data_IF_042785556877
#
_entry.id   IF_042785556877
#
_cell.length_a   1.000
_cell.length_b   1.000
_cell.length_c   1.000
_cell.angle_alpha   90.00
_cell.angle_beta   90.00
_cell.angle_gamma   90.00
#
_symmetry.space_group_name_H-M   'P 1'
#
loop_
_entity.id
_entity.type
_entity.pdbx_description
1 polymer ?
#
# COMPACT_ATOMS: atom_id res chain seq x y z
N UNK A 1 52.31 13.07 31.11
CA UNK A 1 51.83 12.81 30.91
C UNK A 1 51.81 12.62 29.42
N UNK A 2 52.95 11.60 28.60
CA UNK A 2 53.50 11.35 27.50
C UNK A 2 51.96 11.26 26.46
N UNK A 3 51.96 12.11 25.40
CA UNK A 3 50.94 11.75 24.44
C UNK A 3 50.27 10.27 23.95
N UNK A 4 51.53 9.74 23.79
CA UNK A 4 51.63 8.41 23.12
C UNK A 4 50.39 7.49 24.66
N UNK A 5 50.80 8.03 25.70
CA UNK A 5 49.59 7.41 26.87
C UNK A 5 47.99 7.67 26.82
N UNK A 6 47.86 9.18 25.96
CA UNK A 6 46.30 9.67 26.06
C UNK A 6 45.68 8.97 24.85
N UNK A 7 46.82 8.63 23.69
CA UNK A 7 46.25 7.57 22.56
C UNK A 7 46.18 6.09 22.99
N UNK A 8 46.46 5.52 24.19
CA UNK A 8 46.21 4.34 24.37
C UNK A 8 45.03 4.43 25.09
N UNK A 9 45.16 4.97 26.12
CA UNK A 9 43.84 4.81 26.65
C UNK A 9 42.32 5.32 26.11
N UNK A 10 42.64 6.42 24.60
CA UNK A 10 41.05 6.61 23.79
C UNK A 10 41.13 5.62 23.17
N UNK A 11 42.13 4.70 22.44
CA UNK A 11 42.21 3.28 21.73
C UNK A 11 41.07 2.38 22.66
N UNK A 12 41.32 2.30 24.05
CA UNK A 12 41.17 1.10 24.94
C UNK A 12 39.52 1.70 25.23
N UNK A 13 39.43 2.74 25.58
CA UNK A 13 37.96 3.16 25.43
C UNK A 13 37.08 2.80 23.82
N UNK A 14 37.17 3.27 23.20
CA UNK A 14 36.49 2.71 22.06
C UNK A 14 36.65 1.44 21.64
N UNK A 15 37.29 0.73 21.71
CA UNK A 15 37.22 -0.95 21.93
C UNK A 15 36.40 -1.09 22.71
N UNK A 16 36.47 -0.85 24.11
CA UNK A 16 35.69 -0.90 25.38
C UNK A 16 34.11 -0.67 24.89
N UNK A 17 33.59 0.13 24.40
CA UNK A 17 32.66 1.23 23.45
C UNK A 17 31.72 0.01 22.73
N UNK A 18 32.86 -0.08 21.44
CA UNK A 18 32.32 -0.69 20.31
C UNK A 18 32.12 -2.31 21.21
N UNK A 19 32.74 -2.89 22.10
CA UNK A 19 32.35 -4.44 22.34
C UNK A 19 30.86 -4.54 23.13
N UNK A 20 30.93 -2.92 24.24
CA UNK A 20 29.46 -3.42 24.51
C UNK A 20 28.55 -3.14 23.69
N UNK A 21 28.33 -2.13 23.01
CA UNK A 21 27.44 -2.08 21.58
C UNK A 21 27.53 -3.10 20.84
N UNK A 22 28.22 -4.56 20.53
CA UNK A 22 28.56 -5.62 20.09
C UNK A 22 27.24 -6.46 20.74
N UNK A 23 27.72 -6.37 21.92
CA UNK A 23 27.14 -6.79 23.55
C UNK A 23 26.15 -7.12 23.72
N UNK A 24 25.26 -5.28 23.92
CA UNK A 24 24.30 -4.82 23.59
C UNK A 24 23.04 -5.33 22.44
N UNK A 25 23.97 -5.22 21.04
CA UNK A 25 23.40 -5.62 20.11
C UNK A 25 22.74 -7.13 19.96
N UNK A 26 24.02 -8.10 20.76
CA UNK A 26 24.01 -9.82 20.55
C UNK A 26 22.87 -10.12 21.96
N UNK A 27 22.09 -9.32 22.96
CA UNK A 27 21.39 -9.33 23.51
C UNK A 27 20.05 -8.92 23.53
N UNK A 28 20.16 -8.10 22.32
CA UNK A 28 18.33 -7.48 21.85
C UNK A 28 17.68 -8.88 21.33
N UNK A 29 16.87 -9.10 22.34
CA UNK A 29 15.77 -10.24 22.08
C UNK A 29 15.18 -9.56 20.26
N UNK A 30 15.57 -10.91 19.71
CA UNK A 30 14.90 -10.60 18.23
C UNK A 30 13.77 -10.66 18.46
N UNK A 31 13.15 -9.27 17.62
CA UNK A 31 11.87 -9.32 17.92
C UNK A 31 11.19 -10.45 16.75
N UNK A 32 9.54 -10.88 17.01
CA UNK A 32 9.48 -11.65 16.06
C UNK A 32 8.13 -11.54 16.29
N UNK A 33 7.08 -11.94 15.10
CA UNK A 33 6.15 -11.72 14.86
C UNK A 33 5.07 -13.34 13.95
N UNK A 34 4.08 -13.33 15.01
CA UNK A 34 3.37 -14.42 14.38
C UNK A 34 2.67 -14.51 12.90
N UNK A 35 2.59 -15.34 12.15
CA UNK A 35 1.98 -15.56 11.01
C UNK A 35 0.44 -15.71 11.31
N UNK A 36 -0.10 -14.71 10.84
CA UNK A 36 -1.46 -15.34 10.98
C UNK A 36 -2.05 -16.08 10.20
N UNK A 37 -1.68 -16.43 9.12
CA UNK A 37 -1.57 -17.71 8.18
C UNK A 37 -1.01 -18.71 8.74
N UNK A 38 0.03 -19.00 8.65
CA UNK A 38 0.76 -20.63 9.80
C UNK A 38 0.79 -20.89 10.66
N UNK A 39 0.83 -19.41 11.58
CA UNK A 39 1.10 -19.65 13.47
C UNK A 39 2.55 -19.11 13.45
N UNK A 40 3.85 -19.69 12.16
CA UNK A 40 4.63 -19.29 12.74
C UNK A 40 5.61 -18.48 13.45
N UNK A 41 6.56 -18.25 14.27
CA UNK A 41 6.94 -17.02 14.69
C UNK A 41 8.01 -16.97 13.49
N UNK A 42 7.82 -15.20 13.25
CA UNK A 42 8.82 -14.71 12.01
C UNK A 42 9.77 -13.53 12.32
N UNK A 43 10.93 -13.61 12.50
CA UNK A 43 11.88 -12.62 12.87
C UNK A 43 11.43 -11.88 11.91
N UNK A 44 11.56 -10.23 12.72
CA UNK A 44 11.06 -8.67 12.05
C UNK A 44 12.26 -8.34 11.08
N UNK A 45 13.59 -8.76 11.78
CA UNK A 45 14.21 -8.72 10.09
C UNK A 45 14.46 -9.48 8.37
N UNK A 46 13.56 -11.22 9.01
CA UNK A 46 13.55 -11.89 7.71
C UNK A 46 12.01 -10.98 7.14
N UNK A 47 11.30 -10.25 7.08
CA UNK A 47 10.21 -9.99 7.09
C UNK A 47 10.85 -8.40 6.39
N UNK A 48 11.63 -8.07 7.16
CA UNK A 48 11.97 -7.04 6.62
C UNK A 48 12.63 -6.98 4.85
N UNK A 49 13.50 -7.98 5.04
CA UNK A 49 14.43 -8.20 3.88
C UNK A 49 13.32 -9.05 3.13
N UNK A 50 12.21 -10.18 3.11
CA UNK A 50 10.83 -10.30 2.22
C UNK A 50 9.88 -9.72 1.56
N UNK A 51 10.53 -8.04 2.05
CA UNK A 51 9.21 -7.42 1.83
C UNK A 51 8.04 -7.72 2.84
N UNK A 52 7.75 -8.04 3.35
CA UNK A 52 7.16 -8.88 4.68
C UNK A 52 6.10 -10.06 3.99
N UNK A 53 7.01 -10.54 3.18
CA UNK A 53 6.33 -11.83 2.99
C UNK A 53 6.75 -13.04 4.16
N UNK A 54 6.01 -13.82 4.60
CA UNK A 54 6.03 -14.92 5.34
C UNK A 54 7.17 -15.98 4.72
N UNK A 55 8.76 -16.21 5.01
CA UNK A 55 8.97 -17.46 4.42
C UNK A 55 8.61 -18.98 4.65
N UNK A 56 7.49 -18.89 5.60
CA UNK A 56 7.35 -20.23 5.94
C UNK A 56 6.24 -20.71 4.96
N UNK A 57 5.42 -19.73 4.71
CA UNK A 57 4.16 -19.65 3.84
C UNK A 57 3.64 -19.31 2.73
N UNK A 58 4.28 -18.12 2.64
CA UNK A 58 4.49 -17.39 1.41
C UNK A 58 2.95 -16.09 1.89
N UNK A 59 2.59 -16.05 3.37
CA UNK A 59 1.76 -14.82 3.38
C UNK A 59 2.04 -13.96 3.38
N UNK A 60 1.67 -12.82 2.40
CA UNK A 60 1.46 -11.21 2.53
C UNK A 60 1.61 -10.73 3.40
N UNK A 61 2.01 -9.79 4.60
CA UNK A 61 1.89 -9.23 5.92
C UNK A 61 1.46 -7.54 5.35
N UNK A 62 0.72 -6.63 5.57
CA UNK A 62 0.24 -5.47 5.74
C UNK A 62 2.18 -4.82 5.18
N UNK A 63 1.81 -3.79 4.21
CA UNK A 63 3.23 -2.86 3.90
C UNK A 63 2.88 -1.67 3.89
N UNK A 64 3.40 -0.93 4.94
CA UNK A 64 3.33 0.52 4.98
C UNK A 64 3.57 0.99 4.13
N UNK A 65 2.88 2.73 3.64
CA UNK A 65 2.87 3.46 2.41
C UNK A 65 4.73 3.46 2.23
N UNK A 66 5.05 3.87 3.37
CA UNK A 66 6.58 4.39 3.41
C UNK A 66 7.47 3.25 2.45
N UNK A 67 7.30 1.67 2.97
CA UNK A 67 7.95 0.76 2.87
C UNK A 67 7.63 0.59 1.23
N UNK A 68 6.59 0.70 0.89
CA UNK A 68 6.25 0.31 -0.58
C UNK A 68 6.67 1.33 -1.38
N UNK A 69 5.79 2.79 -0.88
CA UNK A 69 7.17 3.28 -1.74
C UNK A 69 8.25 3.66 -1.97
N UNK A 70 9.35 2.91 -0.62
CA UNK A 70 10.68 3.18 -0.63
C UNK A 70 10.94 1.42 -2.01
N UNK A 71 10.55 0.86 -1.40
CA UNK A 71 10.44 -0.29 -2.82
C UNK A 71 10.57 0.11 -4.57
N UNK A 72 9.65 0.87 -4.68
CA UNK A 72 9.26 1.46 -5.99
C UNK A 72 9.86 2.60 -6.29
N UNK A 73 10.37 3.40 -5.81
CA UNK A 73 10.73 4.57 -5.75
C UNK A 73 12.09 4.71 -6.50
N UNK A 74 13.20 5.09 -7.00
CA UNK A 74 14.55 5.45 -7.14
C UNK A 74 15.47 6.14 -6.19
N UNK A 75 14.48 6.53 -5.88
CA UNK A 75 15.38 7.95 -4.84
C UNK A 75 14.99 7.17 -3.31
N UNK A 76 16.01 7.49 -2.54
CA UNK A 76 15.95 6.51 -1.39
C UNK A 76 14.70 7.40 -0.57
N UNK A 77 14.74 8.55 -0.65
CA UNK A 77 13.64 9.70 0.23
C UNK A 77 12.78 10.19 -1.13
N UNK A 78 11.49 9.89 -0.46
CA UNK A 78 9.86 10.69 -1.23
C UNK A 78 9.99 11.63 -0.60
N UNK A 79 9.94 12.79 -1.56
CA UNK A 79 9.56 13.86 -1.02
C UNK A 79 8.23 13.98 -0.99
N UNK A 80 7.34 14.75 0.00
CA UNK A 80 5.88 14.54 0.35
C UNK A 80 5.87 15.97 -0.88
N UNK A 81 4.24 15.36 -1.96
CA UNK A 81 4.29 16.38 -2.77
C UNK A 81 2.69 16.82 -2.21
N UNK A 82 2.00 16.45 -1.42
CA UNK A 82 0.72 16.44 -1.19
C UNK A 82 0.21 17.08 0.04
N UNK A 83 -0.15 18.35 0.75
CA UNK A 83 -0.32 18.15 2.23
C UNK A 83 -1.18 17.43 2.57
N UNK A 84 -1.35 16.42 3.46
CA UNK A 84 -2.07 15.01 3.60
C UNK A 84 -3.75 16.30 4.56
N UNK A 85 -4.68 15.46 3.79
CA UNK A 85 -5.80 15.66 4.71
C UNK A 85 -6.37 14.62 5.66
N UNK A 86 -7.06 15.37 6.97
CA UNK A 86 -7.79 14.58 7.91
C UNK A 86 -9.14 14.47 7.69
N UNK A 87 -9.29 13.43 7.98
CA UNK A 87 -11.30 12.95 8.50
C UNK A 87 -11.49 13.62 9.33
N UNK A 88 -12.56 13.58 9.46
CA UNK A 88 -14.06 14.29 11.33
C UNK A 88 -14.69 13.65 11.01
N UNK A 89 -15.74 13.33 11.77
CA UNK A 89 -16.82 13.13 12.32
C UNK A 89 -18.09 13.80 11.40
N UNK A 90 -18.38 13.30 10.28
CA UNK A 90 -19.49 14.28 10.10
C UNK A 90 -20.66 13.98 9.87
N UNK A 91 -21.01 13.45 10.80
CA UNK A 91 -21.89 12.49 11.26
C UNK A 91 -22.53 11.92 12.48
N UNK A 92 -21.83 12.85 13.02
CA UNK A 92 -21.56 12.21 15.16
C UNK A 92 -21.35 11.39 15.31
N UNK A 93 -21.11 9.89 14.58
CA UNK A 93 -20.84 9.03 14.90
C UNK A 93 -20.32 8.32 16.54
N UNK A 94 -20.81 7.19 17.03
CA UNK A 94 -20.07 7.06 18.61
C UNK A 94 -18.71 6.71 18.10
N UNK A 95 -18.04 7.21 19.10
CA UNK A 95 -16.43 6.94 19.32
C UNK A 95 -15.75 6.98 18.08
N UNK A 96 -16.10 7.56 16.69
CA UNK A 96 -15.25 7.48 15.79
C UNK A 96 -14.15 8.51 15.95
N UNK A 97 -14.67 10.03 16.27
CA UNK A 97 -13.06 11.27 16.57
C UNK A 97 -11.65 10.14 17.18
N UNK A 98 -12.41 9.13 18.77
CA UNK A 98 -10.98 8.75 19.37
C UNK A 98 -10.98 7.96 18.86
N UNK A 99 -11.21 7.09 18.01
CA UNK A 99 -10.65 6.17 16.55
C UNK A 99 -9.72 6.54 15.95
N UNK A 100 -10.44 8.00 15.27
CA UNK A 100 -9.25 8.55 13.99
C UNK A 100 -8.43 9.45 14.97
N UNK A 101 -8.19 9.26 16.49
CA UNK A 101 -6.72 9.60 17.02
C UNK A 101 -5.60 8.55 17.42
N UNK A 102 -6.62 7.30 18.29
CA UNK A 102 -5.79 6.39 17.98
C UNK A 102 -5.15 5.72 17.07
N UNK A 103 -5.80 5.80 15.62
CA UNK A 103 -5.07 5.01 14.48
C UNK A 103 -3.89 6.18 13.60
N UNK A 104 -3.69 7.17 14.01
CA UNK A 104 -3.04 8.62 13.82
C UNK A 104 -2.01 7.95 14.41
N UNK A 105 -2.30 8.11 16.14
CA UNK A 105 -1.00 7.54 16.71
C UNK A 105 -0.50 6.32 16.42
N UNK A 106 -0.87 5.24 15.87
CA UNK A 106 -0.66 4.00 16.05
C UNK A 106 0.63 3.90 14.45
N UNK A 107 -0.41 4.67 13.43
CA UNK A 107 0.13 4.68 12.06
C UNK A 107 1.00 5.40 11.45
N UNK A 108 0.94 7.04 12.42
CA UNK A 108 1.48 8.24 11.81
C UNK A 108 0.70 8.48 10.67
N UNK A 109 0.26 8.06 10.62
CA UNK A 109 -0.66 8.86 9.02
C UNK A 109 -1.97 9.53 9.09
N UNK A 110 -1.98 11.16 8.94
CA UNK A 110 -3.22 11.60 8.45
C UNK A 110 -4.70 11.33 8.83
N UNK A 111 -4.47 9.81 7.50
CA UNK A 111 -5.73 9.11 7.20
C UNK A 111 -5.40 7.49 6.59
N UNK A 112 -5.68 6.77 5.86
CA UNK A 112 -6.00 5.61 5.22
C UNK A 112 -5.10 5.42 3.87
N UNK A 113 -4.61 6.27 3.13
CA UNK A 113 -4.09 7.10 1.92
C UNK A 113 -2.33 7.40 2.10
N UNK A 114 -1.80 7.53 1.44
CA UNK A 114 -0.74 8.50 1.33
C UNK A 114 -0.52 8.62 -0.42
N UNK A 115 -0.46 9.63 -0.67
CA UNK A 115 -0.40 10.03 -1.98
C UNK A 115 0.95 11.22 -2.44
N UNK A 116 1.69 10.79 -3.39
CA UNK A 116 2.90 10.79 -3.47
C UNK A 116 3.19 10.95 -5.22
N UNK A 117 4.44 11.36 -5.74
CA UNK A 117 5.07 11.67 -6.72
C UNK A 117 6.42 11.03 -6.80
N UNK A 118 6.90 9.92 -7.55
CA UNK A 118 8.06 9.14 -7.43
C UNK A 118 8.57 8.85 -8.88
N UNK A 119 9.80 8.68 -8.71
CA UNK A 119 10.27 8.16 -10.50
C UNK A 119 10.45 6.59 -9.87
N UNK A 120 9.94 5.76 -11.07
CA UNK A 120 10.00 4.03 -11.09
C UNK A 120 11.18 3.83 -12.65
N UNK A 121 12.20 3.70 -12.74
CA UNK A 121 13.19 3.59 -13.40
C UNK A 121 12.99 4.74 -14.25
N UNK A 122 13.56 5.70 -13.89
CA UNK A 122 13.55 7.00 -14.57
C UNK A 122 12.04 7.83 -14.81
N UNK A 123 11.11 7.10 -14.98
CA UNK A 123 10.04 7.71 -15.21
C UNK A 123 9.29 7.87 -14.18
N UNK A 124 8.59 9.42 -13.97
CA UNK A 124 7.65 10.04 -13.10
C UNK A 124 6.53 9.49 -12.85
N UNK A 125 5.80 9.22 -12.24
CA UNK A 125 4.56 8.66 -12.22
C UNK A 125 3.83 9.21 -10.55
N UNK A 126 2.41 9.08 -10.87
CA UNK A 126 1.69 9.50 -9.36
C UNK A 126 1.16 8.45 -8.69
N UNK A 127 1.64 8.23 -7.59
CA UNK A 127 1.25 6.89 -7.14
C UNK A 127 0.27 7.53 -5.31
N UNK A 128 -0.75 6.55 -5.43
CA UNK A 128 -1.89 6.22 -4.12
C UNK A 128 -1.13 4.92 -3.44
N UNK A 129 -1.41 5.08 -2.15
CA UNK A 129 -1.23 3.63 -1.29
C UNK A 129 -1.66 3.86 -0.60
N UNK A 130 -3.02 3.08 -0.62
CA UNK A 130 -3.85 2.54 0.74
C UNK A 130 -2.75 1.57 2.09
N UNK A 131 -3.94 2.51 3.10
CA UNK A 131 -2.75 1.61 4.32
C UNK A 131 -3.88 0.81 5.05
N UNK A 132 -3.77 -0.66 5.43
CA UNK A 132 -5.27 -1.52 5.57
C UNK A 132 -4.63 -0.96 7.56
N UNK A 133 -3.86 -0.93 8.06
CA UNK A 133 -3.57 -0.65 9.38
C UNK A 133 -4.36 0.54 9.98
N UNK A 134 -4.78 1.93 9.31
CA UNK A 134 -5.80 2.81 9.49
C UNK A 134 -7.02 2.28 9.09
N UNK A 135 -7.86 2.23 9.82
CA UNK A 135 -9.40 1.84 10.20
C UNK A 135 -9.38 0.77 8.70
N UNK A 136 -8.79 -0.65 8.81
CA UNK A 136 -8.66 -1.53 7.84
C UNK A 136 -8.42 -0.92 6.27
N UNK A 137 -8.09 0.10 5.99
CA UNK A 137 -8.21 0.93 4.62
C UNK A 137 -9.23 1.27 4.25
N UNK A 138 -10.33 1.61 5.05
CA UNK A 138 -11.15 1.97 4.38
C UNK A 138 -11.50 3.39 3.78
N UNK A 139 -12.25 3.98 2.75
CA UNK A 139 -12.29 4.23 1.90
C UNK A 139 -13.81 5.62 3.09
N UNK A 140 -13.07 6.61 3.52
CA UNK A 140 -13.74 7.50 3.74
C UNK A 140 -13.83 9.07 2.62
N UNK A 141 -13.94 9.97 2.92
CA UNK A 141 -13.90 11.59 2.59
C UNK A 141 -12.49 11.76 2.19
N UNK A 142 -11.83 11.77 3.30
CA UNK A 142 -10.22 11.71 2.85
C UNK A 142 -9.87 10.88 2.13
N UNK A 143 -9.99 10.00 1.70
CA UNK A 143 -9.15 8.82 1.21
C UNK A 143 -9.88 9.05 -0.42
N UNK A 144 -11.18 9.43 -0.93
CA UNK A 144 -12.00 9.33 -1.52
C UNK A 144 -11.25 11.14 -2.76
N UNK A 145 -11.30 12.16 -1.59
CA UNK A 145 -10.52 13.07 -2.45
C UNK A 145 -8.84 12.79 -2.63
N UNK A 146 -8.52 12.49 -1.82
CA UNK A 146 -6.82 12.30 -1.74
C UNK A 146 -6.94 11.58 -3.15
N UNK A 147 -7.36 10.68 -3.65
CA UNK A 147 -7.84 10.03 -4.82
C UNK A 147 -7.87 10.46 -6.13
N UNK A 148 -8.64 11.34 -6.23
CA UNK A 148 -9.76 12.84 -6.80
C UNK A 148 -8.44 13.45 -7.27
N UNK A 149 -7.80 14.05 -6.11
CA UNK A 149 -6.75 15.48 -6.20
C UNK A 149 -5.54 14.57 -6.71
N UNK A 150 -5.18 13.36 -6.57
CA UNK A 150 -4.30 12.35 -7.39
C UNK A 150 -4.56 12.38 -9.13
N UNK A 151 -5.48 11.97 -9.04
CA UNK A 151 -5.63 11.92 -10.45
C UNK A 151 -5.90 13.21 -11.49
N UNK A 152 -6.22 13.99 -10.63
CA UNK A 152 -6.40 15.40 -11.50
C UNK A 152 -5.03 15.77 -11.78
N UNK A 153 -4.34 15.62 -10.75
CA UNK A 153 -2.61 15.88 -10.90
C UNK A 153 -2.06 15.32 -11.93
N UNK A 154 -2.02 14.19 -11.71
CA UNK A 154 -1.92 13.32 -12.65
C UNK A 154 -1.96 13.41 -14.12
N UNK A 155 -3.06 13.58 -14.62
CA UNK A 155 -4.09 13.74 -15.62
C UNK A 155 -3.25 15.79 -15.94
N UNK A 156 -3.53 16.76 -15.21
CA UNK A 156 -2.62 17.51 -15.78
C UNK A 156 -0.98 17.57 -15.90
N UNK A 157 -0.49 17.00 -15.31
CA UNK A 157 0.84 16.58 -15.48
C UNK A 157 1.37 15.53 -16.41
N UNK A 158 0.06 14.74 -17.31
CA UNK A 158 0.27 13.62 -17.61
C UNK A 158 1.09 12.64 -17.55
N UNK A 159 0.75 12.25 -16.29
CA UNK A 159 1.48 11.39 -14.99
C UNK A 159 0.66 9.68 -15.43
N UNK A 160 1.81 8.95 -15.69
CA UNK A 160 0.83 7.72 -15.25
C UNK A 160 0.83 7.54 -13.46
N UNK A 161 -1.30 7.45 -13.31
CA UNK A 161 -1.25 6.90 -11.97
C UNK A 161 -1.54 5.38 -12.02
N UNK A 162 -0.90 5.07 -10.78
CA UNK A 162 -0.18 4.21 -9.61
C UNK A 162 -1.45 3.83 -8.19
N UNK A 163 -2.48 3.02 -8.23
CA UNK A 163 -3.18 3.13 -6.57
C UNK A 163 -2.66 2.07 -6.48
N UNK A 164 -2.10 1.66 -5.36
CA UNK A 164 -2.19 0.37 -4.31
C UNK A 164 -3.46 0.24 -3.36
N UNK A 165 -4.15 -0.61 -3.66
CA UNK A 165 -5.38 -0.86 -2.68
C UNK A 165 -5.52 -2.06 -1.44
N UNK A 166 -5.55 -1.23 -0.39
CA UNK A 166 -5.57 -2.37 0.49
C UNK A 166 -6.84 -1.92 1.55
N UNK A 167 -7.80 -2.38 1.33
CA UNK A 167 -8.95 -1.77 1.97
C UNK A 167 -9.98 -2.60 2.08
N UNK A 168 -10.88 -2.97 3.38
CA UNK A 168 -11.92 -3.65 3.74
C UNK A 168 -13.15 -2.88 3.37
N UNK A 169 -13.26 -1.80 2.69
CA UNK A 169 -14.22 -0.98 1.96
C UNK A 169 -14.51 0.10 2.27
N UNK A 170 -15.97 0.63 2.17
CA UNK A 170 -16.47 2.20 2.53
C UNK A 170 -16.54 2.50 4.03
N UNK A 171 -15.94 3.27 4.52
CA UNK A 171 -16.27 3.94 6.08
C UNK A 171 -17.30 3.69 6.79
N UNK A 172 -17.98 2.93 7.52
CA UNK A 172 -19.60 2.92 7.94
C UNK A 172 -19.48 3.99 8.82
N UNK A 173 -18.44 4.97 9.27
CA UNK A 173 -18.58 5.90 10.41
C UNK A 173 -18.54 6.92 9.69
N UNK A 174 -18.47 7.02 8.53
CA UNK A 174 -19.21 8.61 7.77
C UNK A 174 -20.32 7.87 6.95
N UNK A 175 -20.94 7.23 6.92
CA UNK A 175 -22.50 7.01 6.70
C UNK A 175 -22.28 7.21 5.10
N UNK A 176 -23.45 7.97 4.43
CA UNK A 176 -23.56 8.45 2.74
C UNK A 176 -22.56 8.84 2.52
N UNK A 177 -21.84 9.52 2.82
CA UNK A 177 -20.53 10.32 2.99
C UNK A 177 -19.21 9.33 2.04
N UNK A 178 -19.08 8.03 3.11
CA UNK A 178 -18.61 7.42 2.29
C UNK A 178 -18.61 6.54 1.33
N UNK A 179 -20.10 6.01 0.99
CA UNK A 179 -20.80 5.78 -0.35
C UNK A 179 -20.54 6.19 -1.67
N UNK A 180 -20.65 7.72 -1.31
CA UNK A 180 -20.26 9.16 -2.20
C UNK A 180 -19.09 8.97 -3.24
N UNK A 181 -17.68 8.46 -1.57
CA UNK A 181 -16.67 8.60 -2.72
C UNK A 181 -16.40 7.44 -3.56
N UNK A 182 -17.30 6.23 -3.79
CA UNK A 182 -17.26 5.91 -4.56
C UNK A 182 -17.95 6.31 -6.22
N UNK A 183 -18.72 6.94 -6.27
CA UNK A 183 -18.81 7.58 -7.52
C UNK A 183 -17.86 8.95 -7.80
N UNK A 184 -17.43 9.64 -6.30
CA UNK A 184 -16.55 10.73 -6.97
C UNK A 184 -15.37 10.36 -7.56
N UNK A 185 -14.70 8.76 -6.63
CA UNK A 185 -13.07 8.32 -7.37
C UNK A 185 -13.57 7.74 -8.57
N UNK A 186 -14.40 7.16 -9.23
CA UNK A 186 -15.11 6.54 -10.45
C UNK A 186 -15.05 7.79 -11.55
N UNK A 187 -15.57 8.87 -10.91
CA UNK A 187 -15.93 10.14 -12.00
C UNK A 187 -14.31 10.51 -12.30
N UNK A 188 -14.05 10.57 -10.92
CA UNK A 188 -12.58 11.44 -11.27
C UNK A 188 -11.03 10.78 -12.29
N UNK A 189 -11.54 9.32 -11.95
CA UNK A 189 -10.60 8.08 -12.66
C UNK A 189 -11.19 8.14 -14.24
N UNK A 190 -12.74 7.77 -14.29
CA UNK A 190 -12.71 8.56 -15.93
C UNK A 190 -12.91 9.38 -16.51
N UNK A 191 -12.59 10.99 -15.93
CA UNK A 191 -12.18 12.19 -16.18
C UNK A 191 -10.12 12.06 -16.70
N UNK A 192 -9.79 11.23 -15.77
CA UNK A 192 -8.07 11.45 -16.12
C UNK A 192 -8.19 10.38 -17.49
N UNK A 193 -8.80 8.92 -17.57
CA UNK A 193 -8.99 8.00 -18.71
C UNK A 193 -9.27 8.82 -19.91
N UNK A 194 -10.13 9.44 -20.17
CA UNK A 194 -10.70 10.69 -21.48
C UNK A 194 -9.58 10.99 -21.81
N UNK A 195 -8.63 11.78 -20.87
CA UNK A 195 -7.65 12.69 -21.06
C UNK A 195 -6.42 11.83 -21.41
N UNK A 196 -6.71 10.46 -21.89
CA UNK A 196 -5.39 9.66 -22.44
C UNK A 196 -4.65 9.40 -21.24
N UNK A 197 -4.85 9.13 -19.78
CA UNK A 197 -3.95 9.02 -18.93
C UNK A 197 -3.91 7.67 -18.56
N UNK A 198 -2.73 7.02 -18.40
CA UNK A 198 -2.81 5.45 -17.98
C UNK A 198 -2.85 5.08 -16.05
N UNK A 199 -4.39 4.52 -16.05
CA UNK A 199 -4.50 4.13 -14.64
C UNK A 199 -3.96 2.63 -14.69
N UNK A 200 -2.71 2.38 -13.57
CA UNK A 200 -2.63 0.77 -13.42
C UNK A 200 -3.11 0.38 -12.24
N UNK A 201 -4.25 0.14 -11.68
CA UNK A 201 -4.58 -0.68 -10.44
C UNK A 201 -4.09 -2.06 -9.80
N UNK A 202 -3.55 -1.71 -8.67
CA UNK A 202 -2.81 -2.76 -7.93
C UNK A 202 -3.71 -2.97 -6.33
N UNK A 203 -4.17 -4.57 -6.61
CA UNK A 203 -4.91 -5.00 -5.63
C UNK A 203 -4.14 -5.74 -4.76
N UNK A 204 -4.22 -5.07 -3.69
CA UNK A 204 -3.77 -5.90 -2.26
C UNK A 204 -4.26 -6.94 -1.12
N UNK A 205 -4.05 -7.62 -0.42
CA UNK A 205 -4.62 -8.36 0.84
C UNK A 205 -4.88 -7.31 1.78
N UNK A 206 -6.15 -6.90 2.29
CA UNK A 206 -7.40 -7.26 1.17
C UNK A 206 -7.77 -6.27 1.09
N UNK A 207 -8.54 -6.26 -0.81
CA UNK A 207 -9.26 -5.35 -1.50
C UNK A 207 -10.89 -5.61 -1.07
N UNK A 208 -11.32 -5.10 -0.97
CA UNK A 208 -13.02 -5.68 -0.78
C UNK A 208 -13.78 -4.04 -0.51
N UNK A 209 -15.30 -4.70 -0.43
CA UNK A 209 -16.46 -3.69 -0.35
C UNK A 209 -16.40 -2.61 -1.50
N UNK A 210 -16.54 -1.21 -1.25
CA UNK A 210 -17.00 -0.38 -1.99
C UNK A 210 -15.64 0.13 -3.10
N UNK A 211 -14.42 -0.21 -2.09
CA UNK A 211 -13.38 0.40 -2.58
C UNK A 211 -13.20 -0.75 -3.85
N UNK A 212 -13.13 -2.23 -4.21
CA UNK A 212 -13.21 -2.93 -5.22
C UNK A 212 -14.29 -2.47 -6.17
N UNK A 213 -15.37 -2.24 -5.54
CA UNK A 213 -16.89 -1.83 -6.53
C UNK A 213 -16.36 -0.72 -6.95
N UNK A 214 -15.55 0.47 -6.83
CA UNK A 214 -15.50 1.43 -7.45
C UNK A 214 -14.14 1.72 -8.30
N UNK A 215 -13.13 2.61 -7.77
CA UNK A 215 -12.04 3.07 -8.44
C UNK A 215 -10.92 1.55 -8.78
N UNK A 216 -10.90 0.86 -7.76
CA UNK A 216 -10.10 -0.47 -7.91
C UNK A 216 -10.02 -1.32 -8.80
N UNK A 217 -11.56 -1.24 -9.30
CA UNK A 217 -11.63 -2.38 -10.64
C UNK A 217 -11.42 -1.24 -12.23
N UNK A 218 -11.44 0.27 -12.04
CA UNK A 218 -11.31 0.74 -13.16
C UNK A 218 -9.79 1.00 -13.87
N UNK A 219 -8.82 0.39 -13.64
CA UNK A 219 -7.59 0.09 -14.02
C UNK A 219 -7.85 0.17 -15.53
N UNK A 220 -6.54 0.46 -16.22
CA UNK A 220 -6.27 0.56 -17.51
C UNK A 220 -5.99 -1.20 -17.72
N UNK A 221 -4.88 -1.11 -16.37
CA UNK A 221 -4.78 -2.55 -16.19
C UNK A 221 -4.39 -2.71 -14.89
N UNK A 222 -4.91 -3.93 -14.48
CA UNK A 222 -5.62 -4.39 -13.47
C UNK A 222 -4.59 -5.51 -12.37
N UNK A 223 -3.69 -5.60 -11.46
CA UNK A 223 -2.94 -6.87 -11.00
C UNK A 223 -2.88 -6.33 -9.79
N UNK A 224 -2.47 -7.67 -9.09
CA UNK A 224 -2.64 -8.25 -7.98
C UNK A 224 -1.30 -9.00 -6.83
N UNK A 225 -1.40 -8.52 -5.77
CA UNK A 225 -0.17 -9.09 -5.26
C UNK A 225 -0.59 -11.30 -4.75
N UNK A 226 0.05 -12.04 -5.01
CA UNK A 226 -0.61 -13.24 -4.93
C UNK A 226 -1.21 -13.68 -3.66
N UNK A 227 -2.35 -14.28 -3.71
CA UNK A 227 -3.21 -14.86 -2.42
C UNK A 227 -4.40 -13.47 -2.08
N UNK A 228 -3.90 -12.56 -2.27
CA UNK A 228 -4.87 -11.51 -2.20
C UNK A 228 -6.19 -11.44 -2.19
N UNK A 229 -6.98 -11.30 -1.32
CA UNK A 229 -8.54 -11.53 -1.40
C UNK A 229 -8.54 -10.72 -1.91
N UNK A 230 -9.86 -10.37 -2.92
CA UNK A 230 -10.35 -9.55 -3.81
C UNK A 230 -11.76 -9.56 -3.88
N UNK A 231 -13.04 -8.92 -3.49
CA UNK A 231 -14.00 -9.42 -3.58
C UNK A 231 -15.22 -8.16 -3.40
N UNK A 232 -16.19 -7.91 -3.72
CA UNK A 232 -17.49 -7.24 -3.18
C UNK A 232 -17.90 -7.56 -1.98
N UNK A 233 -18.79 -8.93 -1.95
CA UNK A 233 -18.85 -9.14 -0.32
C UNK A 233 -17.67 -10.37 -0.40
N UNK A 234 -17.14 -10.21 1.38
CA UNK A 234 -16.43 -10.98 1.81
C UNK A 234 -17.14 -12.62 2.21
N UNK A 235 -15.94 -13.41 2.02
CA UNK A 235 -16.31 -14.68 2.21
C UNK A 235 -17.29 -14.82 3.08
N UNK A 236 -17.10 -15.06 4.17
CA UNK A 236 -18.25 -14.93 5.51
C UNK A 236 -19.37 -14.74 5.33
N UNK A 237 -20.04 -13.17 4.72
CA UNK A 237 -20.91 -12.84 4.18
C UNK A 237 -21.97 -13.66 2.88
N UNK A 238 -21.05 -13.96 2.22
CA UNK A 238 -22.04 -14.74 1.37
C UNK A 238 -22.04 -16.44 1.83
N UNK A 239 -21.01 -17.18 2.79
CA UNK A 239 -21.48 -18.37 3.26
C UNK A 239 -22.36 -18.48 4.23
N UNK A 240 -22.53 -17.29 5.34
CA UNK A 240 -23.64 -16.48 6.11
C UNK A 240 -25.33 -16.32 5.31
N UNK A 241 -25.32 -16.06 4.27
CA UNK A 241 -26.51 -15.73 3.09
C UNK A 241 -26.56 -16.92 2.41
N UNK A 242 -25.93 -17.94 1.40
CA UNK A 242 -26.22 -19.18 0.76
C UNK A 242 -26.44 -20.37 1.87
N UNK A 243 -26.16 -20.17 3.14
CA UNK A 243 -25.86 -21.63 3.82
C UNK A 243 -24.85 -22.93 3.54
N UNK A 244 -23.79 -22.03 2.47
CA UNK A 244 -22.95 -23.60 1.98
C UNK A 244 -21.25 -22.73 2.39
N UNK A 245 -20.46 -23.48 2.22
CA UNK A 245 -18.96 -23.14 2.25
C UNK A 245 -18.63 -22.93 0.70
N UNK A 246 -17.75 -21.51 0.86
CA UNK A 246 -17.42 -21.52 -0.73
C UNK A 246 -16.04 -22.56 -1.36
N UNK A 247 -15.99 -22.41 -2.47
CA UNK A 247 -14.47 -22.87 -2.69
C UNK A 247 -13.42 -22.68 -2.46
N UNK A 248 -12.54 -23.62 -2.40
CA UNK A 248 -10.97 -23.43 -2.01
C UNK A 248 -10.25 -22.15 -2.73
N UNK A 249 -9.78 -21.38 -2.79
CA UNK A 249 -9.24 -20.31 -3.45
C UNK A 249 -10.05 -19.29 -3.83
N UNK A 250 -11.21 -19.05 -3.69
CA UNK A 250 -12.58 -18.60 -4.54
C UNK A 250 -11.96 -16.95 -3.95
N UNK A 251 -12.44 -16.07 -4.87
CA UNK A 251 -12.25 -14.71 -4.52
C UNK A 251 -10.38 -13.88 -4.30
N UNK A 252 -9.53 -15.15 -4.35
CA UNK A 252 -8.19 -14.85 -4.27
C UNK A 252 -7.72 -14.57 -5.80
N UNK A 253 -6.47 -13.63 -5.69
CA UNK A 253 -5.75 -12.97 -6.45
C UNK A 253 -5.78 -13.86 -8.26
N UNK A 254 -5.47 -15.47 -7.92
CA UNK A 254 -5.24 -17.20 -8.86
C UNK A 254 -6.61 -16.94 -9.47
N UNK A 255 -7.25 -17.12 -8.50
CA UNK A 255 -8.77 -17.38 -9.37
C UNK A 255 -9.58 -16.57 -9.94
N UNK A 256 -9.00 -14.64 -9.73
CA UNK A 256 -9.54 -13.76 -10.42
C UNK A 256 -8.97 -13.76 -11.65
N UNK A 257 -7.46 -14.06 -11.34
CA UNK A 257 -6.46 -14.26 -13.00
C UNK A 257 -7.53 -14.94 -13.84
N UNK A 258 -7.61 -16.43 -13.53
CA UNK A 258 -8.39 -17.47 -14.30
C UNK A 258 -9.40 -16.96 -15.22
N UNK A 259 -9.76 -16.16 -14.36
CA UNK A 259 -11.34 -15.77 -14.63
C UNK A 259 -11.29 -14.38 -15.37
N UNK A 260 -10.00 -13.95 -16.09
CA UNK A 260 -9.90 -12.87 -16.60
C UNK A 260 -10.54 -11.57 -16.24
N UNK A 261 -9.92 -11.55 -14.80
CA UNK A 261 -10.60 -9.90 -13.74
C UNK A 261 -8.99 -9.37 -13.39
N UNK A 262 -8.21 -9.94 -13.73
CA UNK A 262 -6.57 -9.52 -13.67
C UNK A 262 -5.84 -9.82 -14.91
N UNK A 263 -5.03 -8.98 -14.98
CA UNK A 263 -4.50 -8.86 -16.22
C UNK A 263 -2.82 -9.61 -15.80
N UNK A 264 -2.54 -9.63 -14.63
CA UNK A 264 -1.55 -10.64 -14.02
C UNK A 264 -1.41 -10.67 -12.76
N UNK A 265 -0.91 -11.74 -11.28
CA UNK A 265 -0.44 -11.46 -10.49
C UNK A 265 1.38 -11.70 -10.20
N UNK A 266 1.72 -10.70 -9.38
CA UNK A 266 2.72 -9.94 -9.43
C UNK A 266 3.41 -10.00 -8.15
N UNK A 267 4.57 -11.12 -7.98
CA UNK A 267 4.91 -10.92 -6.35
C UNK A 267 5.85 -9.48 -6.41
N UNK A 268 5.82 -9.49 -4.80
CA UNK A 268 6.19 -8.22 -4.09
C UNK A 268 7.55 -7.40 -4.54
N UNK A 269 8.29 -8.65 -4.93
CA UNK A 269 9.92 -8.70 -5.02
C UNK A 269 9.69 -8.11 -6.50
N UNK A 270 9.02 -8.64 -7.28
CA UNK A 270 8.80 -7.93 -8.79
C UNK A 270 8.21 -7.24 -9.08
N UNK A 271 7.75 -6.14 -8.66
CA UNK A 271 6.78 -5.18 -8.65
C UNK A 271 7.33 -3.91 -9.14
N UNK A 272 8.48 -3.40 -8.97
CA UNK A 272 8.87 -2.93 -9.76
C UNK A 272 9.30 -3.15 -11.19
N UNK A 273 10.16 -4.07 -11.02
CA UNK A 273 10.63 -4.30 -12.65
C UNK A 273 9.34 -4.73 -13.27
N UNK A 274 8.32 -4.86 -13.18
CA UNK A 274 6.65 -5.51 -13.55
C UNK A 274 6.51 -3.80 -14.58
N UNK A 275 5.90 -2.99 -13.24
CA UNK A 275 5.67 -1.68 -13.45
C UNK A 275 6.30 -0.97 -14.65
N UNK A 276 8.01 -0.77 -14.27
CA UNK A 276 8.82 -0.46 -15.32
C UNK A 276 8.72 -0.42 -16.38
N UNK A 277 8.35 -2.16 -16.80
CA UNK A 277 8.13 -2.76 -18.32
C UNK A 277 6.69 -1.96 -18.53
N UNK A 278 6.13 -1.99 -17.73
CA UNK A 278 4.69 -1.72 -18.48
C UNK A 278 4.82 -0.45 -18.71
N UNK A 279 5.19 0.50 -17.76
CA UNK A 279 5.58 2.20 -18.49
C UNK A 279 6.38 2.69 -18.90
N UNK A 280 7.69 1.80 -19.37
CA UNK A 280 8.12 1.91 -20.76
C UNK A 280 7.04 1.84 -21.98
N UNK A 281 6.65 0.56 -21.95
CA UNK A 281 6.11 0.74 -23.10
C UNK A 281 5.05 1.19 -23.29
N UNK A 282 4.10 1.79 -22.52
CA UNK A 282 3.04 3.16 -22.69
C UNK A 282 4.01 4.27 -22.54
N UNK A 283 5.15 4.93 -22.52
CA UNK A 283 5.67 5.90 -22.51
C UNK A 283 6.16 5.90 -24.38
N UNK A 284 6.86 5.07 -24.71
CA UNK A 284 6.69 5.09 -26.14
C UNK A 284 5.67 5.50 -27.38
N UNK A 285 4.56 5.23 -26.94
CA UNK A 285 3.54 5.40 -27.93
C UNK A 285 2.77 6.79 -27.48
N UNK A 286 3.00 7.30 -26.31
CA UNK A 286 3.19 8.95 -26.59
C UNK A 286 4.28 9.87 -27.03
N UNK A 287 5.21 9.37 -27.67
CA UNK A 287 5.98 10.00 -28.26
C UNK A 287 5.51 9.81 -29.70
N UNK A 288 5.63 8.41 -30.44
CA UNK A 288 4.67 8.36 -31.77
C UNK A 288 3.93 8.93 -32.16
N UNK A 289 2.83 9.56 -30.96
CA UNK A 289 1.58 10.02 -31.42
C UNK A 289 1.82 11.66 -31.61
N UNK A 290 3.17 12.22 -31.44
CA UNK A 290 3.82 13.77 -31.27
C UNK A 290 4.56 13.84 -33.13
N UNK A 291 4.78 12.91 -33.86
CA UNK A 291 5.43 13.36 -35.28
C UNK A 291 4.18 13.18 -36.13
#
# INVERSE_FOLDING_TARGET
MKIAQIFSIKKDNLNALSKARREKNSTAKKETVTCPSCKAEVLKDMLKESLGVCPHCGYYFPLSPKRRLAMLSDEKQVKKHFHPLKSVNPIDFPDYEEKLLENREKTKLSDAIVTEIIKIDGITVAVGVLDGRFLLGSMGTVVGEEIARLAEYAGKKKLPLIIFSESGGARMQEGIFSLMQMAKTAAAINKFKEKGGLFISVLTNPTTGGVSASFASLGDITIAEPKALICFAGPRVIEQTIGEKLPEGFQRAEFLLEHGRLDAVVERKEMKGWLSKVLKLHSKKQRAAKD
#
